data_IF_933834174813
#
_entry.id   IF_933834174813
#
_cell.length_a   1.000
_cell.length_b   1.000
_cell.length_c   1.000
_cell.angle_alpha   90.00
_cell.angle_beta   90.00
_cell.angle_gamma   90.00
#
_symmetry.space_group_name_H-M   'P 1'
#
loop_
_entity.id
_entity.type
_entity.pdbx_description
1 polymer ?
#
# COMPACT_ATOMS: atom_id res chain seq x y z
N UNK A 1 -13.28 7.65 -18.25
CA UNK A 1 -12.27 6.36 -18.74
C UNK A 1 -10.58 6.95 -19.16
N UNK A 2 -10.23 6.71 -18.30
CA UNK A 2 -9.05 7.17 -18.82
C UNK A 2 -8.04 5.92 -18.93
N UNK A 3 -7.40 5.97 -20.50
CA UNK A 3 -6.16 5.62 -20.84
C UNK A 3 -5.07 5.46 -20.51
N UNK A 4 -4.58 4.45 -20.14
CA UNK A 4 -2.89 4.50 -19.60
C UNK A 4 -2.10 4.28 -20.91
N UNK A 5 -1.02 4.71 -21.51
CA UNK A 5 -0.25 4.45 -22.63
C UNK A 5 0.40 3.08 -22.31
N UNK A 6 0.37 2.42 -23.02
CA UNK A 6 1.25 0.67 -22.84
C UNK A 6 2.76 1.44 -23.53
N UNK A 7 3.53 0.90 -22.82
CA UNK A 7 5.00 1.30 -23.14
C UNK A 7 5.70 0.02 -23.65
N UNK A 8 5.43 -0.36 -25.05
CA UNK A 8 5.96 -1.69 -25.54
C UNK A 8 7.45 -1.27 -25.39
N UNK A 9 8.34 -2.69 -24.56
CA UNK A 9 9.39 -2.38 -24.19
C UNK A 9 9.79 -3.47 -23.01
N UNK A 10 8.87 -4.33 -22.64
CA UNK A 10 9.43 -5.83 -21.85
C UNK A 10 7.89 -6.65 -22.09
N UNK A 11 8.31 -8.10 -22.57
CA UNK A 11 7.45 -9.15 -22.16
C UNK A 11 7.36 -9.50 -21.10
N UNK A 12 7.22 -9.06 -19.94
CA UNK A 12 6.71 -9.27 -18.71
C UNK A 12 5.42 -9.07 -19.13
N UNK A 13 4.56 -10.06 -18.60
CA UNK A 13 2.43 -9.90 -18.58
C UNK A 13 3.13 -8.87 -17.09
N UNK A 14 2.81 -7.94 -16.71
CA UNK A 14 3.02 -7.66 -15.16
C UNK A 14 1.98 -6.65 -15.13
N UNK A 15 1.40 -6.73 -14.09
CA UNK A 15 -0.22 -6.22 -13.75
C UNK A 15 0.03 -5.26 -13.09
N UNK A 16 -0.23 -4.11 -13.40
CA UNK A 16 0.00 -2.82 -12.25
C UNK A 16 -1.43 -2.37 -11.83
N UNK A 17 -0.94 -2.22 -10.17
CA UNK A 17 -2.33 -1.86 -9.48
C UNK A 17 -1.87 -0.37 -8.75
N UNK A 18 -2.97 0.58 -8.26
CA UNK A 18 -2.92 1.42 -8.24
C UNK A 18 -4.16 2.23 -7.00
N UNK A 19 -3.61 2.34 -5.76
CA UNK A 19 -4.43 2.64 -5.55
C UNK A 19 -3.81 4.61 -4.35
N UNK A 20 -5.12 4.81 -3.88
CA UNK A 20 -4.72 6.14 -3.29
C UNK A 20 -4.16 5.55 -1.88
N UNK A 21 -4.42 4.43 -1.00
CA UNK A 21 -3.32 4.60 -0.23
C UNK A 21 -2.58 3.05 0.20
N UNK A 22 -1.80 3.31 0.68
CA UNK A 22 -0.71 1.65 0.86
C UNK A 22 -1.85 1.09 1.21
N UNK A 23 -2.83 1.10 2.41
CA UNK A 23 -3.62 -0.09 3.22
C UNK A 23 -4.87 -0.42 2.01
N UNK A 24 -5.34 0.28 1.59
CA UNK A 24 -6.31 0.25 0.17
C UNK A 24 -5.36 -0.60 -0.96
N UNK A 25 -4.55 -0.57 -1.08
CA UNK A 25 -3.71 -1.98 -2.01
C UNK A 25 -3.19 -2.72 -1.52
N UNK A 26 -2.79 -2.95 -0.21
CA UNK A 26 -2.26 -4.35 0.16
C UNK A 26 -3.86 -5.12 0.73
N UNK A 27 -4.97 -4.38 0.97
CA UNK A 27 -6.18 -4.67 1.30
C UNK A 27 -6.54 -5.78 0.14
N UNK A 28 -6.39 -4.58 -1.78
CA UNK A 28 -6.69 -5.31 -3.00
C UNK A 28 -5.99 -6.59 -3.38
N UNK A 29 -4.51 -6.44 -2.74
CA UNK A 29 -3.66 -7.60 -2.91
C UNK A 29 -3.90 -8.94 -2.50
N UNK A 30 -4.59 -8.81 -1.33
CA UNK A 30 -4.28 -9.80 -0.33
C UNK A 30 -6.13 -10.64 -0.89
N UNK A 31 -6.84 -9.53 -0.95
CA UNK A 31 -8.30 -10.22 -1.61
C UNK A 31 -8.41 -10.53 -2.99
N UNK A 32 -6.91 -10.41 -4.08
CA UNK A 32 -7.06 -11.39 -5.17
C UNK A 32 -5.89 -12.10 -5.02
N UNK A 33 -5.39 -13.12 -3.62
CA UNK A 33 -4.51 -13.69 -3.52
C UNK A 33 -3.37 -13.90 -3.92
N UNK A 34 -2.61 -12.07 -4.39
CA UNK A 34 -1.50 -12.05 -4.74
C UNK A 34 -0.82 -11.66 -3.65
N UNK A 35 0.70 -12.39 -3.80
CA UNK A 35 1.44 -12.43 -2.25
C UNK A 35 2.31 -11.70 -2.32
N UNK A 36 2.85 -10.91 -1.06
CA UNK A 36 4.26 -10.70 -0.60
C UNK A 36 5.02 -10.63 -2.27
N UNK A 37 5.76 -11.79 -2.38
CA UNK A 37 7.25 -11.92 -3.09
C UNK A 37 6.49 -12.05 -4.54
N UNK A 38 5.38 -12.20 -4.93
CA UNK A 38 5.23 -11.44 -6.17
C UNK A 38 4.89 -10.09 -6.71
N UNK A 39 5.39 -9.28 -6.19
CA UNK A 39 4.88 -8.24 -6.18
C UNK A 39 6.08 -6.71 -5.19
N UNK A 40 6.15 -5.57 -6.26
CA UNK A 40 7.21 -5.28 -5.83
C UNK A 40 6.00 -3.62 -5.64
N UNK A 41 6.04 -3.30 -4.38
CA UNK A 41 5.39 -1.92 -3.92
C UNK A 41 6.10 -0.62 -4.22
N UNK A 42 6.05 0.26 -4.67
CA UNK A 42 6.32 1.83 -4.80
C UNK A 42 5.18 2.64 -4.13
N UNK A 43 5.71 4.00 -3.27
CA UNK A 43 4.83 5.03 -2.90
C UNK A 43 5.39 6.06 -3.85
N UNK A 44 4.48 7.25 -4.44
CA UNK A 44 4.29 8.38 -4.95
C UNK A 44 4.75 9.77 -3.92
N UNK A 45 5.48 9.99 -3.97
CA UNK A 45 5.83 10.86 -2.97
C UNK A 45 6.67 12.21 -3.75
N UNK A 46 6.86 13.51 -3.33
CA UNK A 46 6.72 14.53 -4.52
C UNK A 46 6.85 14.19 -5.92
N UNK A 47 6.27 13.29 -6.49
CA UNK A 47 6.06 13.35 -8.25
C UNK A 47 7.57 12.27 -8.37
N UNK A 48 8.34 11.53 -7.21
CA UNK A 48 8.82 10.41 -7.19
C UNK A 48 8.38 9.31 -6.97
N UNK A 49 8.61 8.15 -7.66
CA UNK A 49 8.32 6.71 -7.20
C UNK A 49 9.60 6.85 -6.31
N UNK A 50 9.05 5.71 -5.38
CA UNK A 50 10.20 5.45 -4.67
C UNK A 50 9.47 4.42 -3.85
N UNK A 51 10.46 2.76 -3.99
CA UNK A 51 10.45 1.48 -3.47
C UNK A 51 9.83 1.70 -1.83
N UNK A 52 8.96 0.75 -1.69
CA UNK A 52 8.65 0.70 -0.05
C UNK A 52 9.13 -0.44 0.30
N UNK A 53 9.48 -0.80 1.34
CA UNK A 53 9.64 -1.58 2.17
C UNK A 53 7.92 -2.48 3.01
N UNK A 54 8.15 -3.92 2.18
CA UNK A 54 7.49 -4.53 2.35
C UNK A 54 7.09 -4.75 4.09
N UNK A 55 8.25 -4.93 4.89
CA UNK A 55 8.48 -5.18 6.25
C UNK A 55 7.25 -4.94 7.66
N UNK A 56 6.87 -3.67 7.03
CA UNK A 56 5.82 -2.93 8.14
C UNK A 56 4.46 -3.40 7.62
N UNK A 57 4.29 -4.17 6.66
CA UNK A 57 3.11 -4.60 6.04
C UNK A 57 2.42 -5.97 5.80
N UNK A 58 3.67 -6.79 6.38
CA UNK A 58 3.58 -8.25 6.85
C UNK A 58 3.43 -8.34 8.24
N UNK A 59 2.55 -10.09 8.20
CA UNK A 59 2.63 -10.72 9.27
C UNK A 59 3.63 -11.02 9.74
N UNK A 60 3.81 -11.85 11.35
CA UNK A 60 5.06 -12.60 11.46
C UNK A 60 4.93 -14.45 10.35
N UNK A 61 3.90 -14.28 10.04
CA UNK A 61 3.77 -15.23 9.00
C UNK A 61 4.15 -15.47 7.33
N UNK A 62 4.78 -13.68 7.44
CA UNK A 62 4.84 -13.45 6.17
C UNK A 62 3.75 -13.13 5.32
N UNK A 63 2.18 -13.11 5.60
CA UNK A 63 1.24 -12.57 4.73
C UNK A 63 0.80 -11.19 5.28
N UNK A 64 0.16 -10.48 4.40
CA UNK A 64 0.10 -9.25 4.29
C UNK A 64 -1.05 -8.73 5.63
N UNK A 65 -0.80 -8.12 6.28
CA UNK A 65 -1.38 -7.44 7.35
C UNK A 65 -2.91 -6.78 6.99
N UNK A 66 -3.84 -7.30 7.76
CA UNK A 66 -5.27 -6.86 7.59
C UNK A 66 -5.54 -5.44 8.37
N UNK A 67 -6.28 -4.55 8.04
CA UNK A 67 -6.65 -3.26 8.80
C UNK A 67 -7.55 -4.29 10.17
N UNK A 68 -7.54 -3.28 11.49
CA UNK A 68 -6.33 -1.93 12.33
C UNK A 68 -4.98 -2.73 11.91
N UNK A 69 -4.87 -3.67 12.14
CA UNK A 69 -3.25 -3.81 12.29
C UNK A 69 -2.41 -3.45 11.39
N UNK A 70 -2.50 -3.56 9.95
CA UNK A 70 -2.19 -2.85 8.93
C UNK A 70 -1.42 -1.18 9.21
N UNK A 71 -2.25 -0.59 9.64
CA UNK A 71 -2.70 0.88 9.71
C UNK A 71 -1.65 1.13 10.90
N UNK A 72 -1.70 0.24 11.80
CA UNK A 72 -0.68 0.21 13.38
C UNK A 72 1.01 0.24 12.88
N UNK A 73 0.86 -0.96 12.15
CA UNK A 73 2.06 -1.49 11.92
C UNK A 73 3.00 -0.29 11.30
N UNK A 74 2.19 0.60 10.37
CA UNK A 74 2.68 1.83 9.58
C UNK A 74 2.69 2.39 10.36
N UNK A 75 1.95 2.80 10.92
CA UNK A 75 1.79 4.06 11.91
C UNK A 75 3.79 4.01 13.07
N UNK A 76 3.45 2.93 13.18
CA UNK A 76 4.60 2.40 14.22
C UNK A 76 5.95 2.22 13.78
N UNK A 77 5.61 2.28 12.29
CA UNK A 77 6.90 2.09 11.60
C UNK A 77 7.39 3.47 11.06
N UNK A 78 6.40 4.46 10.89
CA UNK A 78 6.58 5.77 10.61
C UNK A 78 7.44 6.34 12.27
N UNK A 79 6.60 6.07 13.23
CA UNK A 79 7.17 6.93 14.61
C UNK A 79 8.81 6.41 14.95
N UNK A 80 9.27 4.55 14.69
CA UNK A 80 10.23 4.15 14.81
C UNK A 80 11.11 5.33 13.69
N UNK A 81 11.16 5.05 12.66
CA UNK A 81 11.81 5.63 11.49
C UNK A 81 11.89 6.98 11.18
N UNK A 82 11.15 7.93 11.40
CA UNK A 82 10.78 8.81 10.90
C UNK A 82 10.43 8.99 9.29
N UNK A 83 10.16 8.18 8.27
CA UNK A 83 10.15 7.85 7.02
C UNK A 83 8.70 8.53 7.10
N UNK A 84 8.98 10.00 6.27
CA UNK A 84 7.75 10.42 5.68
C UNK A 84 6.31 9.58 5.02
N UNK A 85 7.32 8.37 3.97
CA UNK A 85 6.72 7.91 3.07
C UNK A 85 5.59 7.47 3.91
N UNK A 86 5.64 7.08 5.62
CA UNK A 86 4.69 5.85 5.99
C UNK A 86 4.18 6.85 7.02
N UNK A 87 4.09 8.32 6.43
CA UNK A 87 3.28 9.06 7.58
C UNK A 87 1.67 8.96 7.22
N UNK A 88 0.20 9.28 7.76
CA UNK A 88 -0.68 9.24 7.89
C UNK A 88 -1.66 8.30 7.94
N UNK A 89 -0.88 7.11 8.44
CA UNK A 89 -1.81 6.42 8.93
C UNK A 89 -1.92 6.53 10.75
N UNK A 90 -3.51 7.04 10.90
CA UNK A 90 -3.71 6.84 12.47
C UNK A 90 -4.89 5.28 12.66
N UNK A 91 -4.80 4.99 13.88
CA UNK A 91 -5.11 4.31 14.40
C UNK A 91 -6.96 4.65 15.06
N UNK A 92 -8.03 4.81 14.02
CA UNK A 92 -9.07 5.64 14.91
C UNK A 92 -10.22 4.47 14.22
N UNK A 93 -10.10 2.78 14.90
CA UNK A 93 -11.19 1.48 14.33
C UNK A 93 -11.05 1.27 12.81
N UNK A 94 -11.25 2.14 12.03
CA UNK A 94 -11.25 2.10 10.98
C UNK A 94 -10.63 3.69 10.24
N UNK A 95 -8.85 2.90 10.04
CA UNK A 95 -8.53 4.19 9.33
C UNK A 95 -8.66 4.94 8.26
N UNK A 96 -9.05 6.07 8.93
CA UNK A 96 -9.46 7.51 8.51
C UNK A 96 -8.08 8.34 8.01
N UNK A 97 -8.05 8.63 6.47
CA UNK A 97 -7.40 9.49 6.11
C UNK A 97 -8.46 10.39 6.43
N UNK A 98 -8.05 11.39 7.10
CA UNK A 98 -8.92 12.81 7.48
C UNK A 98 -9.12 13.62 6.52
N UNK A 99 -8.57 13.57 5.46
CA UNK A 99 -8.68 14.20 4.05
C UNK A 99 -9.76 13.16 2.72
N UNK A 100 -9.91 11.98 3.23
CA UNK A 100 -10.37 10.60 2.38
C UNK A 100 -11.43 9.90 3.01
N UNK A 101 -12.79 10.44 1.97
CA UNK A 101 -14.02 10.19 2.65
C UNK A 101 -14.02 8.74 2.35
N UNK A 102 -14.59 7.12 3.25
CA UNK A 102 -14.83 5.98 2.45
C UNK A 102 -16.00 5.92 2.28
N UNK A 103 -16.66 5.84 1.16
CA UNK A 103 -18.03 4.96 1.34
C UNK A 103 -18.22 3.85 2.12
N UNK A 104 -18.73 3.50 3.30
CA UNK A 104 -19.03 2.32 3.40
C UNK A 104 -19.70 1.68 2.99
N UNK A 105 -19.55 0.49 2.24
CA UNK A 105 -20.58 -0.28 1.34
C UNK A 105 -20.64 -1.86 2.38
#
# INVERSE_FOLDING_TARGET
>A
MSKVPVIEGNDELANYYFADTICGLVEHLDKNNIKPDEVKLFGCYREKEISLDNAPLLSEDGKWLQRPKLCKSLEDYYKKTMDERYKGHEVHSDCSFDDRDREVR
#
